data_IF_831573542451
#
_entry.id   IF_831573542451
#
_cell.length_a   1.000
_cell.length_b   1.000
_cell.length_c   1.000
_cell.angle_alpha   90.00
_cell.angle_beta   90.00
_cell.angle_gamma   90.00
#
_symmetry.space_group_name_H-M   'P 1'
#
loop_
_entity.id
_entity.type
_entity.pdbx_description
1 polymer ?
#
# COMPACT_ATOMS: atom_id res chain seq x y z
N UNK A 1 14.30 -16.51 38.27
CA UNK A 1 13.34 -16.85 37.48
C UNK A 1 13.74 -16.06 36.22
N UNK A 2 13.70 -17.20 35.01
CA UNK A 2 14.37 -16.63 33.67
C UNK A 2 13.14 -15.73 33.07
N UNK A 3 13.25 -14.31 32.93
CA UNK A 3 11.97 -13.77 32.51
C UNK A 3 12.94 -13.93 31.21
N UNK A 4 11.13 -13.71 30.22
CA UNK A 4 11.96 -14.00 28.97
C UNK A 4 11.22 -12.77 28.13
N UNK A 5 12.26 -11.80 27.87
CA UNK A 5 11.70 -10.42 27.44
C UNK A 5 11.44 -10.30 25.80
N UNK A 6 11.00 -11.67 24.84
CA UNK A 6 11.14 -11.82 23.88
C UNK A 6 12.13 -11.04 22.54
N UNK A 7 13.19 -10.61 23.65
CA UNK A 7 13.85 -9.66 22.58
C UNK A 7 13.63 -9.23 21.35
N UNK A 8 12.28 -8.30 21.63
CA UNK A 8 11.94 -7.66 20.44
C UNK A 8 12.70 -6.69 20.14
N UNK A 9 13.86 -6.16 20.98
CA UNK A 9 14.95 -4.60 20.72
C UNK A 9 16.00 -5.19 20.04
N UNK A 10 16.08 -6.75 19.60
CA UNK A 10 17.31 -7.43 19.10
C UNK A 10 16.83 -7.62 17.49
N UNK A 11 15.67 -7.12 17.20
CA UNK A 11 15.31 -8.11 16.03
C UNK A 11 15.98 -7.43 14.70
N UNK A 12 16.40 -6.09 14.88
CA UNK A 12 17.24 -5.09 14.30
C UNK A 12 18.54 -5.16 14.00
N UNK A 13 19.24 -5.87 15.03
CA UNK A 13 19.99 -6.05 15.44
C UNK A 13 21.25 -7.17 14.92
N UNK A 14 20.18 -8.53 14.93
CA UNK A 14 21.12 -9.53 14.73
C UNK A 14 19.37 -9.91 13.36
N UNK A 15 20.02 -10.96 12.64
CA UNK A 15 18.82 -11.81 11.55
C UNK A 15 17.91 -12.38 12.21
N UNK A 16 16.98 -12.21 12.35
CA UNK A 16 15.71 -12.39 13.82
C UNK A 16 14.32 -12.62 12.69
N UNK A 17 13.34 -13.79 12.86
CA UNK A 17 12.17 -14.09 12.16
C UNK A 17 11.19 -13.80 13.40
N UNK A 18 10.29 -13.14 13.23
CA UNK A 18 9.38 -13.21 14.89
C UNK A 18 7.74 -13.39 14.21
N UNK A 19 7.08 -14.42 14.35
CA UNK A 19 5.30 -15.19 13.98
C UNK A 19 4.80 -14.52 14.68
N UNK A 20 3.79 -13.37 14.92
CA UNK A 20 2.35 -13.40 15.69
C UNK A 20 1.40 -14.44 15.16
N UNK A 21 0.94 -15.20 15.50
CA UNK A 21 -0.27 -15.75 15.24
C UNK A 21 -1.64 -15.80 16.08
N UNK A 22 -2.37 -15.29 15.47
CA UNK A 22 -3.43 -15.02 16.17
C UNK A 22 -4.79 -15.73 15.74
N UNK A 23 -5.85 -15.94 16.30
CA UNK A 23 -6.69 -17.36 15.84
C UNK A 23 -7.97 -16.48 15.39
N UNK A 24 -8.43 -16.56 14.22
CA UNK A 24 -9.57 -16.13 13.60
C UNK A 24 -10.87 -15.80 14.18
N UNK A 25 -11.04 -16.96 14.87
CA UNK A 25 -12.33 -17.69 15.57
C UNK A 25 -12.51 -16.49 17.12
N UNK A 26 -11.47 -16.16 17.62
CA UNK A 26 -11.52 -15.12 18.91
C UNK A 26 -10.81 -14.21 18.97
N UNK A 27 -11.17 -12.95 19.16
CA UNK A 27 -10.87 -11.63 19.02
C UNK A 27 -10.11 -11.16 20.26
N UNK A 28 -10.22 -12.17 21.52
CA UNK A 28 -9.99 -11.82 22.69
C UNK A 28 -8.69 -11.47 22.82
N UNK A 29 -7.28 -11.72 22.27
CA UNK A 29 -6.29 -11.91 22.32
C UNK A 29 -5.43 -10.40 21.49
N UNK A 30 -6.44 -10.32 20.17
CA UNK A 30 -5.70 -9.40 19.30
C UNK A 30 -5.44 -8.13 20.23
N UNK A 31 -6.00 -7.64 21.29
CA UNK A 31 -5.19 -6.31 22.38
C UNK A 31 -3.50 -6.75 22.01
N UNK A 32 -3.28 -8.01 22.89
CA UNK A 32 -2.29 -8.38 23.36
C UNK A 32 -1.60 -8.11 22.21
N UNK A 33 -1.54 -8.15 21.12
CA UNK A 33 -0.86 -8.32 19.46
C UNK A 33 -0.83 -6.95 19.49
N UNK A 34 -2.07 -6.23 18.99
CA UNK A 34 -1.44 -4.60 19.20
C UNK A 34 -0.47 -4.26 20.06
N UNK A 35 -0.58 -4.60 21.33
CA UNK A 35 0.48 -3.96 22.33
C UNK A 35 1.62 -4.85 21.95
N UNK A 36 1.59 -5.47 21.82
CA UNK A 36 2.85 -6.15 21.18
C UNK A 36 3.85 -5.44 20.56
N UNK A 37 2.80 -5.59 19.76
CA UNK A 37 3.56 -4.49 17.77
C UNK A 37 3.96 -3.02 18.35
N UNK A 38 2.92 -1.86 19.33
CA UNK A 38 3.21 -0.90 19.66
C UNK A 38 4.56 -0.81 20.74
N UNK A 39 4.91 -1.93 21.71
CA UNK A 39 6.16 -2.04 22.07
C UNK A 39 7.16 -2.34 21.21
N UNK A 40 6.91 -3.15 20.28
CA UNK A 40 7.91 -3.67 19.30
C UNK A 40 8.71 -2.23 18.23
N UNK A 41 7.75 -1.47 17.63
CA UNK A 41 7.92 -0.24 17.16
C UNK A 41 8.60 0.88 18.04
N UNK A 42 7.91 1.32 19.02
CA UNK A 42 8.97 2.21 19.88
C UNK A 42 10.28 1.38 20.49
N UNK A 43 10.71 0.37 20.76
CA UNK A 43 11.84 -0.19 21.08
C UNK A 43 12.70 -0.04 19.93
N UNK A 44 12.74 -0.41 18.47
CA UNK A 44 12.96 -0.81 17.40
C UNK A 44 13.44 0.80 17.14
N UNK A 45 12.74 1.94 17.84
CA UNK A 45 12.84 3.44 17.43
C UNK A 45 13.86 4.09 18.05
N UNK A 46 13.90 3.39 19.26
CA UNK A 46 14.69 3.89 20.23
C UNK A 46 16.17 3.47 19.90
N UNK A 47 16.09 2.06 19.91
CA UNK A 47 17.50 1.34 19.59
C UNK A 47 18.08 1.70 18.10
N UNK A 48 17.52 2.43 17.08
CA UNK A 48 17.82 2.94 16.35
C UNK A 48 18.59 4.23 16.60
N UNK A 49 17.73 5.02 17.11
CA UNK A 49 18.28 6.68 17.79
C UNK A 49 19.64 6.09 18.50
N UNK A 50 19.33 5.87 19.89
CA UNK A 50 20.68 5.31 21.13
C UNK A 50 21.53 4.50 20.71
N UNK A 51 21.95 3.44 19.87
CA UNK A 51 22.49 2.81 19.80
C UNK A 51 23.53 2.91 18.54
N UNK A 52 22.41 3.10 17.58
CA UNK A 52 22.97 2.74 15.50
C UNK A 52 22.78 4.38 15.37
N UNK A 53 22.42 5.46 16.12
CA UNK A 53 22.47 6.98 15.53
C UNK A 53 22.10 7.52 14.64
N UNK A 54 20.78 6.61 14.67
CA UNK A 54 19.48 6.82 13.51
C UNK A 54 19.16 5.84 12.53
N UNK A 55 19.82 4.63 12.13
CA UNK A 55 19.65 3.26 11.35
C UNK A 55 19.79 2.03 12.03
N UNK A 56 18.56 1.31 11.78
CA UNK A 56 19.27 -0.15 12.29
C UNK A 56 20.27 -0.77 11.21
N UNK A 57 20.96 -1.80 12.00
CA UNK A 57 21.94 -2.43 10.95
C UNK A 57 21.67 -3.45 10.19
N UNK A 58 20.31 -3.79 10.25
CA UNK A 58 19.00 -4.86 9.76
C UNK A 58 18.54 -4.18 9.21
N UNK A 59 17.98 -4.31 8.41
CA UNK A 59 16.73 -3.88 7.50
C UNK A 59 15.21 -4.79 8.02
N UNK A 60 14.50 -4.21 9.04
CA UNK A 60 12.77 -4.65 9.38
C UNK A 60 12.13 -4.74 8.70
N UNK A 61 11.62 -5.89 8.36
CA UNK A 61 10.42 -5.82 7.39
C UNK A 61 9.14 -6.60 8.21
N UNK A 62 8.13 -5.59 8.26
CA UNK A 62 7.17 -6.05 8.73
C UNK A 62 5.92 -6.20 8.12
N UNK A 63 5.44 -7.30 8.12
CA UNK A 63 4.41 -8.36 7.05
C UNK A 63 3.23 -8.40 7.92
N UNK A 64 2.02 -7.05 7.91
CA UNK A 64 1.05 -7.32 8.71
C UNK A 64 -0.26 -7.88 8.10
N UNK A 65 -0.92 -9.26 7.56
CA UNK A 65 -1.55 -9.66 6.93
C UNK A 65 -2.84 -9.56 7.92
N UNK A 66 -4.05 -8.98 7.45
CA UNK A 66 -5.26 -8.97 7.75
C UNK A 66 -5.32 -8.12 8.96
N UNK A 67 -4.57 -6.93 8.41
CA UNK A 67 -4.52 -5.79 9.87
C UNK A 67 -5.93 -5.03 10.61
N UNK A 68 -7.06 -5.92 9.70
CA UNK A 68 -8.21 -5.64 9.78
C UNK A 68 -8.92 -6.62 11.36
N UNK A 69 -8.10 -7.56 11.37
CA UNK A 69 -8.20 -8.30 12.67
C UNK A 69 -7.73 -8.36 14.03
N UNK A 70 -6.36 -7.74 14.30
CA UNK A 70 -5.67 -7.29 14.81
C UNK A 70 -6.42 -6.13 15.79
N UNK A 71 -7.09 -5.33 15.32
CA UNK A 71 -7.83 -3.67 15.85
C UNK A 71 -6.75 -2.63 15.23
N UNK A 72 -7.16 -1.42 15.88
CA UNK A 72 -6.58 -0.56 16.01
C UNK A 72 -5.46 -0.71 16.48
N UNK A 73 -4.24 -0.29 15.91
CA UNK A 73 -2.71 0.04 16.82
C UNK A 73 -2.64 1.39 16.45
N UNK A 74 -2.62 1.99 17.91
CA UNK A 74 -2.70 3.69 18.38
C UNK A 74 -1.39 4.67 17.64
N UNK A 75 -1.88 5.83 17.12
CA UNK A 75 -0.95 6.28 16.54
C UNK A 75 -0.03 5.59 15.11
N UNK A 76 -0.41 4.70 14.60
CA UNK A 76 -0.21 4.23 13.43
C UNK A 76 0.17 5.09 12.28
N UNK A 77 -0.52 6.32 11.83
CA UNK A 77 0.20 7.36 10.81
C UNK A 77 1.60 8.09 11.46
N UNK A 78 1.79 8.53 12.88
CA UNK A 78 2.97 8.48 13.33
C UNK A 78 3.83 7.52 12.74
N UNK A 79 3.93 6.05 13.54
CA UNK A 79 4.89 5.41 13.34
C UNK A 79 5.21 4.97 11.89
N UNK A 80 4.25 4.91 10.51
CA UNK A 80 4.67 4.63 9.76
C UNK A 80 5.64 6.39 8.99
N UNK A 81 5.29 7.30 9.34
CA UNK A 81 6.02 8.56 8.74
C UNK A 81 7.84 8.26 9.70
N UNK A 82 8.06 8.08 10.60
CA UNK A 82 9.13 8.36 11.60
C UNK A 82 9.94 6.55 10.99
N UNK A 83 9.11 5.25 11.48
CA UNK A 83 9.96 4.42 10.62
C UNK A 83 10.41 4.20 9.08
N UNK A 84 10.32 5.14 8.75
CA UNK A 84 10.98 5.01 7.08
C UNK A 84 12.78 5.88 7.42
N UNK A 85 12.63 6.38 7.98
CA UNK A 85 14.24 6.54 8.31
C UNK A 85 14.74 5.79 9.14
N UNK A 86 14.11 5.03 9.54
CA UNK A 86 15.12 4.27 10.71
C UNK A 86 15.48 2.69 10.19
N UNK A 87 15.01 2.76 8.91
CA UNK A 87 15.37 1.12 8.00
C UNK A 87 14.12 0.36 8.37
N UNK A 88 13.27 0.55 8.75
CA UNK A 88 11.57 -0.13 9.08
C UNK A 88 11.04 -0.04 7.95
N UNK A 89 10.15 -0.94 7.11
CA UNK A 89 9.24 -1.44 6.20
C UNK A 89 8.04 -1.52 6.66
N UNK A 90 6.68 -1.29 7.16
CA UNK A 90 5.78 -2.09 7.06
C UNK A 90 4.92 -2.17 5.67
N UNK A 91 4.22 -3.38 5.47
CA UNK A 91 3.17 -3.77 4.45
C UNK A 91 2.16 -4.34 4.95
N UNK A 92 1.28 -3.73 4.93
CA UNK A 92 -0.47 -3.89 5.50
C UNK A 92 -0.77 -4.42 4.39
N UNK A 93 -1.62 -5.68 4.66
CA UNK A 93 -2.69 -6.57 3.48
C UNK A 93 -3.74 -5.99 3.89
N UNK A 94 -4.61 -5.54 3.40
CA UNK A 94 -6.37 -5.32 3.11
C UNK A 94 -7.22 -6.23 2.26
N UNK A 95 -7.85 -7.02 2.62
CA UNK A 95 -9.24 -7.52 1.95
C UNK A 95 -9.66 -6.40 1.24
N UNK A 96 -10.14 -5.49 1.77
CA UNK A 96 -10.84 -4.30 1.48
C UNK A 96 -10.33 -3.31 1.76
N UNK A 97 -10.62 -1.81 0.91
CA UNK A 97 -10.12 -0.58 1.71
C UNK A 97 -11.24 0.26 3.13
N UNK A 98 -12.46 -0.39 2.74
CA UNK A 98 -13.43 -0.18 3.25
C UNK A 98 -13.24 -0.55 4.98
N UNK A 99 -12.40 -1.67 5.37
CA UNK A 99 -12.07 -2.13 6.05
C UNK A 99 -11.14 -1.44 6.99
N UNK A 100 -10.19 -1.08 6.20
CA UNK A 100 -9.39 -0.06 6.63
C UNK A 100 -9.84 1.75 7.33
N UNK A 101 -10.73 2.08 6.52
CA UNK A 101 -11.86 3.15 6.52
C UNK A 101 -12.32 3.13 7.97
N UNK A 102 -12.66 1.77 8.38
CA UNK A 102 -13.68 1.34 9.61
C UNK A 102 -12.90 1.32 10.69
N UNK A 103 -11.88 0.95 10.48
CA UNK A 103 -10.85 1.24 11.67
C UNK A 103 -10.05 2.42 11.86
N UNK A 104 -9.82 3.28 10.80
CA UNK A 104 -8.59 3.93 11.11
C UNK A 104 -9.61 5.37 10.93
N UNK A 105 -10.54 5.61 10.23
CA UNK A 105 -11.56 6.76 10.02
C UNK A 105 -10.41 8.04 9.26
N UNK A 106 -10.56 9.01 9.74
CA UNK A 106 -9.86 10.27 9.50
C UNK A 106 -8.84 9.68 8.85
N UNK A 107 -7.60 8.88 9.80
CA UNK A 107 -6.12 8.87 9.85
C UNK A 107 -6.05 7.78 8.84
N UNK A 108 -7.03 6.90 7.97
CA UNK A 108 -6.70 6.00 7.11
C UNK A 108 -5.93 6.81 5.62
N UNK A 109 -6.50 8.04 5.57
CA UNK A 109 -5.87 8.92 4.05
C UNK A 109 -4.55 9.02 4.44
N UNK A 110 -4.14 9.75 5.82
CA UNK A 110 -2.83 9.91 6.36
C UNK A 110 -2.36 8.84 6.14
N UNK A 111 -2.44 7.35 6.47
CA UNK A 111 -1.83 6.49 6.56
C UNK A 111 -1.72 5.90 5.34
N UNK A 112 -2.34 6.25 4.04
CA UNK A 112 -2.42 5.67 2.73
C UNK A 112 -1.63 6.71 2.18
N UNK A 113 -1.34 7.54 2.31
CA UNK A 113 -0.61 9.27 1.98
C UNK A 113 1.12 8.79 1.88
N UNK A 114 1.18 7.70 3.53
CA UNK A 114 2.94 7.51 4.33
C UNK A 114 3.27 6.74 3.33
N UNK A 115 2.40 5.87 2.51
CA UNK A 115 2.63 4.58 2.01
C UNK A 115 3.08 4.97 0.87
N UNK A 116 4.54 4.70 0.22
CA UNK A 116 5.47 4.60 -0.57
C UNK A 116 4.67 3.73 -2.06
N UNK A 117 4.38 2.69 -1.57
CA UNK A 117 3.49 1.61 -3.30
C UNK A 117 2.09 0.99 -2.61
N UNK A 118 1.66 0.91 -3.46
CA UNK A 118 0.31 0.22 -3.12
C UNK A 118 0.04 -1.26 -4.48
N UNK A 119 -0.30 -1.95 -3.71
CA UNK A 119 -0.51 -3.12 -4.89
C UNK A 119 -1.98 -3.39 -4.76
N UNK A 120 -2.64 -3.52 -6.08
CA UNK A 120 -3.91 -4.00 -5.95
C UNK A 120 -4.32 -5.18 -6.79
N UNK A 121 -4.64 -5.98 -5.83
CA UNK A 121 -4.82 -7.26 -6.49
C UNK A 121 -6.09 -7.91 -7.53
N UNK A 122 -6.81 -6.45 -7.20
CA UNK A 122 -8.06 -6.60 -7.74
C UNK A 122 -9.04 -6.84 -6.75
N UNK A 123 -10.56 -6.26 -7.19
CA UNK A 123 -11.34 -5.79 -5.99
C UNK A 123 -12.74 -6.05 -6.65
N UNK A 124 -14.33 -5.99 -6.15
CA UNK A 124 -15.65 -5.84 -6.72
C UNK A 124 -15.89 -4.54 -6.26
N UNK A 125 -15.20 -3.73 -5.50
CA UNK A 125 -16.04 -2.63 -4.56
C UNK A 125 -15.88 -1.10 -5.43
N UNK A 126 -17.15 -0.64 -6.42
CA UNK A 126 -16.78 0.03 -7.52
C UNK A 126 -16.54 1.58 -6.71
N UNK A 127 -16.54 1.96 -5.24
CA UNK A 127 -15.68 3.26 -4.38
C UNK A 127 -14.22 2.81 -4.65
N UNK A 128 -13.84 1.63 -4.27
CA UNK A 128 -11.98 1.47 -4.30
C UNK A 128 -11.87 1.38 -5.90
N UNK A 129 -12.41 1.05 -6.44
CA UNK A 129 -11.86 1.52 -8.18
C UNK A 129 -11.71 2.72 -8.98
N UNK A 130 -12.40 3.17 -8.50
CA UNK A 130 -13.00 4.73 -8.54
C UNK A 130 -11.76 5.59 -8.34
N UNK A 131 -11.80 5.42 -6.67
CA UNK A 131 -10.74 5.65 -5.78
C UNK A 131 -8.93 5.77 -6.39
N UNK A 132 -8.88 4.71 -6.57
CA UNK A 132 -7.87 3.75 -7.17
C UNK A 132 -7.21 4.61 -8.87
N UNK A 133 -8.54 4.70 -9.41
CA UNK A 133 -8.84 5.18 -10.95
C UNK A 133 -8.18 6.70 -11.04
N UNK A 134 -9.56 7.28 -10.20
CA UNK A 134 -9.06 8.77 -10.40
C UNK A 134 -7.70 9.22 -9.59
N UNK A 135 -7.19 8.61 -8.70
CA UNK A 135 -5.87 9.16 -7.35
C UNK A 135 -4.58 8.70 -8.34
N UNK A 136 -4.81 7.51 -8.70
CA UNK A 136 -3.73 6.83 -8.85
C UNK A 136 -2.96 6.16 -10.21
N UNK A 137 -4.01 6.13 -10.92
CA UNK A 137 -4.00 6.03 -12.24
C UNK A 137 -3.75 7.34 -13.39
N UNK A 138 -4.86 8.15 -13.28
CA UNK A 138 -4.73 9.29 -13.68
C UNK A 138 -5.56 9.12 -15.40
N UNK A 139 -5.12 10.10 -16.03
CA UNK A 139 -5.95 10.00 -17.76
C UNK A 139 -4.99 10.10 -18.26
N UNK A 140 -4.54 8.93 -19.69
CA UNK A 140 -3.65 9.30 -20.77
C UNK A 140 -4.40 9.81 -22.04
N UNK A 141 -3.75 11.18 -22.30
CA UNK A 141 -4.38 11.40 -23.81
C UNK A 141 -3.93 11.17 -24.83
N UNK A 142 -5.14 10.47 -25.77
CA UNK A 142 -5.36 9.29 -26.90
C UNK A 142 -4.86 10.74 -27.94
N UNK A 143 -4.34 10.57 -29.19
CA UNK A 143 -4.56 10.90 -30.57
C UNK A 143 -4.96 10.39 -31.23
N UNK A 144 -6.45 10.83 -31.18
CA UNK A 144 -7.18 9.27 -32.43
C UNK A 144 -7.05 10.41 -33.44
N UNK A 145 -7.00 9.60 -34.74
CA UNK A 145 -6.59 9.96 -35.88
C UNK A 145 -7.84 9.20 -36.71
N UNK A 146 -9.14 9.88 -36.93
CA UNK A 146 -10.47 9.58 -37.63
C UNK A 146 -10.18 9.75 -39.77
N UNK A 147 -9.91 8.81 -40.15
CA UNK A 147 -9.63 9.17 -41.83
C UNK A 147 -11.27 8.95 -42.24
N UNK A 148 -11.66 9.88 -43.27
CA UNK A 148 -12.96 9.81 -43.90
C UNK A 148 -12.51 9.91 -45.25
N UNK A 149 -13.23 8.50 -45.75
CA UNK A 149 -12.79 8.60 -47.47
C UNK A 149 -14.21 8.72 -47.96
N UNK A 150 -14.69 9.62 -48.99
CA UNK A 150 -15.52 9.09 -49.69
C UNK A 150 -15.09 9.13 -50.98
N UNK A 151 -15.88 7.99 -51.62
CA UNK A 151 -16.05 7.49 -53.33
C UNK A 151 -16.95 7.81 -53.69
N UNK A 152 -16.54 9.24 -54.47
CA UNK A 152 -17.28 9.62 -55.45
C UNK A 152 -16.39 9.90 -56.75
N UNK A 153 -17.01 10.81 -57.92
CA UNK A 153 -16.14 11.29 -59.13
C UNK A 153 -15.21 11.55 -59.00
N UNK A 154 -14.83 12.58 -57.81
CA UNK A 154 -13.63 12.79 -57.14
C UNK A 154 -12.84 12.26 -56.27
N UNK A 155 -11.55 11.46 -55.76
CA UNK A 155 -11.83 10.84 -54.28
C UNK A 155 -11.10 11.71 -53.72
N UNK A 156 -11.91 12.65 -52.38
CA UNK A 156 -11.49 12.71 -51.64
C UNK A 156 -10.83 12.24 -50.39
N UNK A 157 -9.58 12.80 -49.56
CA UNK A 157 -8.96 12.28 -48.57
C UNK A 157 -9.03 12.94 -47.55
N UNK A 158 -10.10 13.19 -46.26
CA UNK A 158 -9.87 13.97 -44.76
C UNK A 158 -9.53 13.11 -43.59
N UNK A 159 -8.50 13.69 -43.15
CA UNK A 159 -7.98 13.42 -42.37
C UNK A 159 -8.08 14.10 -41.02
N UNK A 160 -8.58 14.17 -40.06
CA UNK A 160 -9.29 14.71 -38.91
C UNK A 160 -8.67 13.94 -37.74
N UNK A 161 -7.34 15.06 -37.04
CA UNK A 161 -6.83 14.45 -35.40
C UNK A 161 -7.64 14.97 -34.66
N UNK A 162 -7.69 14.27 -33.87
CA UNK A 162 -8.57 14.78 -32.25
C UNK A 162 -7.65 14.03 -31.59
N UNK A 163 -7.40 15.14 -30.53
CA UNK A 163 -6.95 14.32 -28.81
C UNK A 163 -8.00 14.34 -27.92
N UNK A 164 -8.77 13.47 -27.73
CA UNK A 164 -9.24 12.98 -26.43
C UNK A 164 -8.55 12.44 -25.35
N UNK A 165 -9.23 12.63 -24.28
CA UNK A 165 -8.24 11.66 -23.16
C UNK A 165 -9.41 10.89 -22.10
N UNK A 166 -8.71 9.56 -22.08
CA UNK A 166 -9.26 8.68 -21.86
C UNK A 166 -8.25 7.89 -20.55
N UNK A 167 -9.13 7.65 -19.44
CA UNK A 167 -8.90 6.56 -18.39
C UNK A 167 -8.11 5.57 -18.72
N UNK A 168 -6.57 5.50 -18.53
CA UNK A 168 -5.45 4.53 -18.28
C UNK A 168 -6.42 2.93 -18.51
N UNK A 169 -6.91 2.64 -17.38
CA UNK A 169 -7.93 1.88 -17.48
C UNK A 169 -9.17 1.91 -17.13
N UNK A 170 -10.43 1.53 -17.39
CA UNK A 170 -11.64 1.63 -17.32
C UNK A 170 -12.21 0.66 -16.21
N UNK A 171 -13.01 1.15 -15.37
CA UNK A 171 -13.58 0.78 -14.22
C UNK A 171 -14.03 -0.95 -14.71
N UNK A 172 -14.17 -1.38 -16.07
CA UNK A 172 -14.95 -2.50 -16.56
C UNK A 172 -13.98 -3.59 -16.72
N UNK A 173 -12.13 -2.98 -17.36
CA UNK A 173 -11.00 -3.41 -17.29
C UNK A 173 -10.44 -3.90 -16.16
N UNK A 174 -10.94 -3.15 -14.92
CA UNK A 174 -10.61 -3.98 -13.30
C UNK A 174 -11.01 -4.88 -13.09
N UNK A 175 -12.27 -4.90 -13.61
CA UNK A 175 -13.37 -6.45 -13.32
C UNK A 175 -13.36 -7.26 -13.60
N UNK A 176 -12.28 -7.53 -14.81
CA UNK A 176 -12.16 -8.22 -15.81
C UNK A 176 -10.67 -8.60 -15.37
N UNK A 177 -9.46 -8.47 -14.49
CA UNK A 177 -8.72 -8.38 -13.92
C UNK A 177 -8.46 -10.02 -13.96
N UNK A 178 -7.04 -10.62 -15.26
CA UNK A 178 -7.23 -12.35 -14.50
C UNK A 178 -6.87 -12.60 -12.88
N UNK A 179 -6.75 -13.45 -12.55
CA UNK A 179 -6.81 -13.74 -11.29
C UNK A 179 -4.96 -13.10 -10.69
N UNK A 180 -4.44 -13.66 -11.79
CA UNK A 180 -3.03 -13.71 -11.72
C UNK A 180 -2.37 -12.46 -11.65
N UNK A 181 -2.91 -11.52 -11.84
CA UNK A 181 -2.75 -10.20 -12.24
C UNK A 181 -2.97 -8.95 -10.83
N UNK A 182 -1.58 -8.38 -10.74
CA UNK A 182 -1.50 -7.42 -10.12
C UNK A 182 -1.45 -6.00 -10.45
N UNK A 183 -2.26 -5.09 -10.40
CA UNK A 183 -1.99 -3.92 -10.56
C UNK A 183 -0.70 -2.74 -9.03
N UNK A 184 0.47 -2.57 -9.77
CA UNK A 184 1.62 -1.67 -8.78
C UNK A 184 1.72 -0.60 -8.98
N UNK A 185 1.35 0.13 -8.10
CA UNK A 185 1.49 1.68 -8.19
C UNK A 185 2.67 2.01 -7.30
N UNK A 186 4.13 1.77 -7.80
CA UNK A 186 5.05 2.54 -6.82
C UNK A 186 5.22 4.24 -6.70
N UNK A 187 5.66 4.49 -5.51
CA UNK A 187 5.95 5.45 -5.61
C UNK A 187 6.68 6.47 -6.44
N UNK A 188 7.25 7.63 -6.55
CA UNK A 188 7.80 8.05 -7.59
C UNK A 188 9.27 7.45 -7.55
N UNK A 189 10.14 6.60 -8.70
CA UNK A 189 11.47 5.81 -8.75
C UNK A 189 12.01 6.91 -8.58
N UNK A 190 13.18 6.61 -7.82
CA UNK A 190 14.54 7.65 -7.48
C UNK A 190 14.99 7.24 -8.97
N UNK A 191 15.10 8.05 -10.13
CA UNK A 191 15.85 7.87 -11.08
C UNK A 191 17.33 7.47 -10.38
N UNK A 192 17.85 6.64 -10.43
CA UNK A 192 19.04 5.79 -9.72
C UNK A 192 20.30 6.84 -10.05
N UNK A 193 20.54 7.17 -9.20
CA UNK A 193 22.70 7.45 -9.37
C UNK A 193 23.04 6.52 -10.04
#
# INVERSE_FOLDING_TARGET
MSYDELELDRIGDRKTAVFFTISDTTPTYNFIVALAFSQMFNLLCERADNVHGGRLPHHVRVLWDEAANTGQVPSLEKLVAVIRSREISLTLFYQQMAQCKAIYDKHAETILGNMDSVVFLGGRESSTIKEISENWLGKATISMQTEGRSRGQSESYNQNTQRLDRELMTPASWLLMPGDSAFCSCGACPRSF
#
